data_IF_384565954101
#
_entry.id   IF_384565954101
#
_cell.length_a   1.000
_cell.length_b   1.000
_cell.length_c   1.000
_cell.angle_alpha   90.00
_cell.angle_beta   90.00
_cell.angle_gamma   90.00
#
_symmetry.space_group_name_H-M   'P 1'
#
loop_
_entity.id
_entity.type
_entity.pdbx_description
1 polymer ?
#
# COMPACT_ATOMS: atom_id res chain seq x y z
N UNK A 1 35.35 -17.24 -3.73
CA UNK A 1 34.04 -16.72 -3.23
C UNK A 1 33.93 -17.37 -1.70
N UNK A 2 34.37 -18.13 -0.83
CA UNK A 2 34.58 -18.36 0.10
C UNK A 2 34.80 -17.80 0.92
N UNK A 3 36.02 -16.97 0.88
CA UNK A 3 37.35 -16.35 1.47
C UNK A 3 36.56 -14.80 1.64
N UNK A 4 35.49 -14.25 0.47
CA UNK A 4 34.56 -13.65 0.78
C UNK A 4 33.12 -13.27 1.75
N UNK A 5 32.58 -14.19 2.08
CA UNK A 5 31.46 -14.81 2.78
C UNK A 5 32.13 -14.75 3.93
N UNK A 6 33.35 -15.80 4.12
CA UNK A 6 33.83 -15.60 5.46
C UNK A 6 34.32 -14.24 6.13
N UNK A 7 34.55 -13.13 5.17
CA UNK A 7 35.00 -12.16 5.54
C UNK A 7 33.57 -11.02 6.37
N UNK A 8 32.30 -11.45 6.39
CA UNK A 8 31.34 -10.68 6.08
C UNK A 8 30.67 -10.47 7.55
N UNK A 9 31.03 -11.91 8.64
CA UNK A 9 30.34 -12.14 9.69
C UNK A 9 31.24 -11.30 10.20
N UNK A 10 32.32 -10.54 10.30
CA UNK A 10 33.02 -9.93 11.56
C UNK A 10 32.19 -8.38 11.46
N UNK A 11 31.75 -7.88 10.92
CA UNK A 11 31.01 -6.95 10.39
C UNK A 11 29.91 -6.60 9.52
N UNK A 12 29.25 -7.32 9.94
CA UNK A 12 27.79 -7.68 8.55
C UNK A 12 27.30 -6.02 8.10
N UNK A 13 27.11 -4.90 8.54
CA UNK A 13 26.98 -3.80 7.84
C UNK A 13 27.57 -2.81 7.35
N UNK A 14 29.54 -3.39 7.56
CA UNK A 14 30.62 -2.31 7.35
C UNK A 14 30.78 -3.29 5.76
N UNK A 15 30.68 -4.65 5.85
CA UNK A 15 31.19 -5.37 4.72
C UNK A 15 29.80 -6.18 4.13
N UNK A 16 28.32 -5.52 3.80
CA UNK A 16 27.15 -6.01 3.06
C UNK A 16 27.89 -5.24 1.49
N UNK A 17 28.12 -6.56 1.18
CA UNK A 17 28.44 -6.84 -0.35
C UNK A 17 27.37 -5.56 -1.45
N UNK A 18 25.86 -5.44 -1.00
CA UNK A 18 24.88 -4.66 -1.69
C UNK A 18 25.08 -3.18 -1.44
N UNK A 19 25.47 -2.82 -0.69
CA UNK A 19 25.94 -1.53 -0.09
C UNK A 19 26.94 -1.08 0.00
N UNK A 20 28.11 -2.13 0.13
CA UNK A 20 29.86 -1.45 0.39
C UNK A 20 30.78 -2.44 -0.37
N UNK A 21 30.47 -3.06 -2.14
CA UNK A 21 31.08 -4.00 -2.34
C UNK A 21 32.38 -3.67 -2.19
N UNK A 22 33.25 -2.71 -2.64
CA UNK A 22 34.72 -2.78 -1.97
C UNK A 22 35.26 -2.76 -0.57
N UNK A 23 34.47 -2.26 0.38
CA UNK A 23 34.72 -2.78 1.44
C UNK A 23 34.81 -4.58 1.80
N UNK A 24 33.72 -4.96 1.61
CA UNK A 24 33.90 -6.63 1.32
C UNK A 24 34.96 -6.84 0.52
N UNK A 25 35.34 -6.72 -0.66
CA UNK A 25 36.44 -7.03 -1.86
C UNK A 25 37.92 -6.90 -0.56
N UNK A 26 37.83 -5.80 -0.06
CA UNK A 26 39.37 -5.62 0.97
C UNK A 26 39.03 -6.35 1.96
N UNK A 27 38.32 -6.71 2.45
CA UNK A 27 37.93 -7.73 3.40
C UNK A 27 37.92 -9.17 3.12
N UNK A 28 37.85 -9.32 1.78
CA UNK A 28 38.15 -10.81 1.28
C UNK A 28 39.88 -11.01 1.16
N UNK A 29 39.92 -9.64 0.49
CA UNK A 29 41.64 -10.14 0.66
C UNK A 29 42.82 -10.25 1.89
N UNK A 30 41.91 -9.22 2.85
CA UNK A 30 42.84 -9.26 3.96
C UNK A 30 42.54 -11.32 4.53
N UNK A 31 41.35 -11.53 4.77
CA UNK A 31 40.98 -13.18 4.94
C UNK A 31 41.92 -14.09 4.01
N UNK A 32 42.31 -14.01 2.48
CA UNK A 32 42.89 -14.69 1.97
C UNK A 32 44.63 -14.78 1.98
N UNK A 33 45.11 -13.57 2.73
CA UNK A 33 46.56 -12.97 3.00
C UNK A 33 46.51 -14.07 4.42
N UNK A 34 45.57 -13.92 5.22
CA UNK A 34 45.78 -14.83 6.48
C UNK A 34 45.35 -16.17 5.98
N UNK A 35 45.13 -16.70 4.84
CA UNK A 35 44.94 -17.88 4.87
C UNK A 35 46.62 -18.46 4.14
N UNK A 36 46.98 -17.77 3.04
CA UNK A 36 47.96 -17.71 3.03
C UNK A 36 49.30 -17.66 3.58
N UNK A 37 49.38 -16.77 4.89
CA UNK A 37 50.26 -17.07 5.85
C UNK A 37 50.22 -18.00 7.16
N UNK A 38 48.70 -18.99 6.96
CA UNK A 38 48.64 -19.66 7.70
C UNK A 38 49.01 -21.05 6.62
N UNK A 39 49.52 -21.41 5.36
CA UNK A 39 49.63 -22.35 5.13
C UNK A 39 48.72 -22.97 4.45
N UNK A 40 47.54 -22.55 4.31
CA UNK A 40 46.08 -23.32 3.92
C UNK A 40 45.87 -22.70 2.17
N UNK A 41 46.17 -22.04 1.43
CA UNK A 41 46.63 -21.80 0.40
C UNK A 41 47.72 -21.53 -0.07
N UNK A 42 48.10 -21.50 -1.48
CA UNK A 42 49.30 -21.44 -2.45
C UNK A 42 49.26 -19.49 -2.88
N UNK A 43 50.22 -19.59 -3.14
CA UNK A 43 50.68 -18.19 -3.90
C UNK A 43 49.22 -18.06 -5.52
N UNK A 44 49.87 -19.04 -5.93
CA UNK A 44 49.00 -19.10 -7.15
C UNK A 44 47.29 -19.14 -6.69
N UNK A 45 47.23 -19.66 -5.54
CA UNK A 45 45.46 -19.93 -5.39
C UNK A 45 44.86 -18.44 -5.08
N UNK A 46 46.07 -17.61 -4.60
CA UNK A 46 45.44 -16.35 -3.60
C UNK A 46 45.54 -14.91 -5.08
N UNK A 47 46.47 -15.62 -5.75
CA UNK A 47 46.23 -14.50 -7.02
C UNK A 47 45.18 -15.11 -8.03
N UNK A 48 44.82 -16.17 -8.08
CA UNK A 48 43.64 -16.70 -8.54
C UNK A 48 42.28 -16.41 -8.08
N UNK A 49 42.42 -16.42 -6.95
CA UNK A 49 41.07 -15.78 -5.71
C UNK A 49 40.55 -14.24 -6.04
N UNK A 50 42.04 -13.82 -6.09
CA UNK A 50 41.91 -12.21 -6.01
C UNK A 50 41.40 -11.71 -7.78
N UNK A 51 41.91 -12.28 -8.50
CA UNK A 51 41.33 -11.77 -9.87
C UNK A 51 39.84 -12.30 -10.15
N UNK A 52 39.42 -13.40 -9.19
CA UNK A 52 38.16 -13.85 -9.53
C UNK A 52 36.84 -13.06 -9.12
N UNK A 53 36.09 -12.61 -10.17
CA UNK A 53 35.15 -12.03 -10.41
C UNK A 53 33.45 -12.06 -9.69
N UNK A 54 33.73 -11.37 -8.31
CA UNK A 54 32.21 -12.09 -7.63
C UNK A 54 30.83 -11.59 -8.59
N UNK A 55 30.41 -12.42 -8.81
CA UNK A 55 28.94 -11.46 -9.22
C UNK A 55 28.01 -11.71 -8.09
N UNK A 56 27.54 -10.40 -7.59
CA UNK A 56 26.20 -10.43 -6.61
C UNK A 56 24.68 -10.77 -7.26
N UNK A 57 24.22 -12.44 -6.94
CA UNK A 57 22.77 -11.69 -7.49
C UNK A 57 21.78 -11.39 -6.76
N UNK A 58 21.12 -10.11 -7.79
CA UNK A 58 20.07 -9.16 -6.87
C UNK A 58 19.26 -9.87 -5.56
N UNK A 59 19.32 -8.74 -4.61
CA UNK A 59 18.90 -9.05 -3.11
C UNK A 59 17.36 -8.87 -3.57
N UNK A 60 16.83 -9.88 -4.10
CA UNK A 60 15.15 -9.28 -4.14
C UNK A 60 14.37 -10.68 -3.10
N UNK A 61 14.62 -9.79 -2.43
CA UNK A 61 13.63 -10.14 -1.08
C UNK A 61 12.08 -9.40 -1.15
N UNK A 62 10.99 -10.03 -1.97
CA UNK A 62 9.84 -9.79 -2.79
C UNK A 62 8.67 -9.94 -1.73
N UNK A 63 8.25 -8.84 -0.98
CA UNK A 63 7.09 -9.19 -0.10
C UNK A 63 6.16 -8.85 -0.42
N UNK A 64 4.80 -9.98 -1.12
CA UNK A 64 4.16 -9.74 -1.69
C UNK A 64 2.80 -9.14 -0.50
N UNK A 65 2.18 -8.16 -0.91
CA UNK A 65 1.11 -7.34 -0.07
C UNK A 65 2.11 -6.90 1.37
N UNK A 66 2.69 -5.96 0.76
CA UNK A 66 3.78 -5.68 2.34
C UNK A 66 3.01 -4.81 2.96
N UNK A 67 1.85 -3.99 2.41
CA UNK A 67 1.06 -3.50 3.81
C UNK A 67 0.11 -4.23 4.75
N UNK A 68 -0.42 -5.28 3.74
CA UNK A 68 -0.95 -6.76 4.54
C UNK A 68 -0.12 -7.54 5.40
N UNK A 69 0.93 -7.60 5.10
CA UNK A 69 2.23 -8.84 5.50
C UNK A 69 3.06 -8.07 7.00
N UNK A 70 3.55 -6.83 6.45
CA UNK A 70 4.04 -6.19 7.51
C UNK A 70 3.72 -5.10 8.55
N UNK A 71 2.26 -4.96 8.16
CA UNK A 71 1.56 -3.73 8.99
C UNK A 71 0.79 -4.62 9.62
N UNK A 72 -0.44 -5.32 8.99
CA UNK A 72 -2.07 -6.00 9.33
C UNK A 72 -1.45 -7.23 9.73
N UNK A 73 -0.85 -7.97 9.60
CA UNK A 73 -0.41 -9.57 10.22
C UNK A 73 0.53 -9.10 10.97
N UNK A 74 1.65 -8.83 10.68
CA UNK A 74 2.86 -8.20 12.06
C UNK A 74 2.01 -7.78 12.91
N UNK A 75 1.02 -6.88 13.41
CA UNK A 75 0.25 -6.40 14.21
C UNK A 75 -0.50 -7.19 14.81
N UNK A 76 -1.56 -8.05 14.44
CA UNK A 76 -2.35 -8.93 14.76
C UNK A 76 -1.04 -10.08 15.47
N UNK A 77 -0.22 -10.58 15.08
CA UNK A 77 0.86 -11.66 15.65
C UNK A 77 1.13 -10.97 16.93
N UNK A 78 1.91 -9.19 16.58
CA UNK A 78 2.14 -8.98 18.15
C UNK A 78 1.17 -8.72 19.40
N UNK A 79 -0.33 -8.56 18.90
CA UNK A 79 -1.31 -8.15 19.73
C UNK A 79 -1.48 -9.71 20.26
N UNK A 80 -1.33 -11.02 19.48
CA UNK A 80 -1.49 -12.00 20.57
C UNK A 80 -0.78 -13.01 21.04
N UNK A 81 0.70 -12.67 20.54
CA UNK A 81 1.62 -13.68 20.77
C UNK A 81 2.94 -12.58 21.06
N UNK A 82 2.96 -11.17 20.94
CA UNK A 82 4.05 -10.71 21.37
C UNK A 82 4.66 -9.82 20.39
N UNK A 83 5.65 -9.11 20.43
CA UNK A 83 6.18 -8.52 19.58
C UNK A 83 7.32 -9.88 19.30
N UNK A 84 8.14 -10.55 20.36
CA UNK A 84 9.03 -11.64 19.75
C UNK A 84 8.73 -12.80 18.78
N UNK A 85 7.29 -13.33 18.83
CA UNK A 85 7.13 -14.17 17.99
C UNK A 85 7.08 -13.78 16.64
N UNK A 86 7.27 -12.88 16.18
CA UNK A 86 7.31 -12.32 14.25
C UNK A 86 8.84 -12.79 14.39
N UNK A 87 10.03 -12.80 14.91
CA UNK A 87 11.32 -13.03 14.76
C UNK A 87 11.93 -13.97 15.10
N UNK A 88 11.00 -14.93 16.02
CA UNK A 88 11.81 -16.24 17.00
C UNK A 88 10.93 -17.22 17.07
N UNK A 89 9.46 -17.47 16.73
CA UNK A 89 8.89 -18.56 16.88
C UNK A 89 8.45 -19.54 15.60
N UNK A 90 9.01 -19.05 14.33
CA UNK A 90 9.29 -19.86 13.29
C UNK A 90 7.71 -20.07 12.51
N UNK A 91 6.61 -19.13 12.97
CA UNK A 91 5.14 -19.24 12.63
C UNK A 91 4.93 -19.48 11.00
N UNK A 92 4.33 -19.85 10.93
CA UNK A 92 3.30 -20.66 8.97
C UNK A 92 1.98 -20.03 9.32
N UNK A 93 2.25 -18.54 8.64
CA UNK A 93 1.14 -17.90 8.57
C UNK A 93 0.01 -18.36 7.47
N UNK A 94 -0.72 -18.61 7.39
CA UNK A 94 -1.73 -18.86 6.07
C UNK A 94 -2.80 -17.77 6.23
N UNK A 95 -2.96 -16.78 4.97
CA UNK A 95 -3.85 -15.89 4.95
C UNK A 95 -4.58 -16.09 3.96
N UNK A 96 -6.14 -15.35 3.68
CA UNK A 96 -6.72 -15.30 2.42
C UNK A 96 -6.70 -14.26 1.41
N UNK A 97 -5.29 -13.98 1.44
CA UNK A 97 -4.78 -13.18 0.33
C UNK A 97 -5.29 -14.31 -1.11
N UNK A 98 -4.96 -13.69 -2.19
CA UNK A 98 -5.28 -14.52 -3.07
C UNK A 98 -3.88 -14.17 -3.96
N UNK A 99 -2.92 -14.65 -4.61
CA UNK A 99 -1.95 -14.49 -4.90
C UNK A 99 -1.81 -13.46 -6.15
N UNK A 100 -2.78 -14.13 -7.23
CA UNK A 100 -2.96 -14.23 -8.60
C UNK A 100 -3.99 -12.44 -8.80
N UNK A 101 -4.81 -12.67 -7.40
CA UNK A 101 -5.85 -11.56 -7.86
C UNK A 101 -5.12 -10.21 -6.98
N UNK A 102 -4.12 -10.39 -5.73
CA UNK A 102 -3.00 -9.54 -5.56
C UNK A 102 -2.20 -9.10 -6.63
N UNK A 103 -1.94 -10.00 -7.61
CA UNK A 103 -0.90 -9.19 -8.96
C UNK A 103 -1.85 -8.33 -9.54
N UNK A 104 -3.04 -8.47 -10.15
CA UNK A 104 -3.66 -8.32 -10.84
C UNK A 104 -3.73 -6.77 -10.51
N UNK A 105 -4.44 -6.80 -9.29
CA UNK A 105 -4.94 -5.67 -8.38
C UNK A 105 -3.65 -4.22 -8.89
N UNK A 106 -2.58 -4.68 -8.29
CA UNK A 106 -1.15 -3.85 -8.25
C UNK A 106 -0.87 -3.51 -9.80
N UNK A 107 -1.59 -4.50 -10.61
CA UNK A 107 -0.99 -3.42 -11.77
C UNK A 107 -1.87 -2.84 -12.61
N UNK A 108 -3.68 -3.37 -12.37
CA UNK A 108 -4.79 -2.02 -12.38
C UNK A 108 -4.88 -0.90 -11.86
N UNK A 109 -3.91 -0.73 -10.13
CA UNK A 109 -3.76 -0.02 -9.49
C UNK A 109 -2.71 0.94 -10.58
N UNK A 110 -1.70 0.53 -10.56
CA UNK A 110 -0.39 1.12 -11.30
C UNK A 110 -1.01 2.00 -12.79
N UNK A 111 -1.88 1.34 -13.52
CA UNK A 111 -2.35 1.60 -14.69
C UNK A 111 -3.67 2.89 -14.73
N UNK A 112 -3.83 2.82 -13.20
CA UNK A 112 -5.02 3.94 -13.03
C UNK A 112 -4.30 5.24 -12.51
N UNK A 113 -3.72 5.03 -11.69
CA UNK A 113 -2.51 5.98 -11.03
C UNK A 113 -2.03 6.60 -12.22
N UNK A 114 -1.20 6.10 -12.89
CA UNK A 114 -0.57 6.67 -14.15
C UNK A 114 -1.70 7.50 -14.67
N UNK A 115 -3.13 7.21 -15.38
CA UNK A 115 -3.55 7.54 -16.35
C UNK A 115 -3.95 8.84 -15.33
N UNK A 116 -4.17 9.08 -13.91
CA UNK A 116 -4.96 10.58 -12.99
C UNK A 116 -3.42 11.22 -12.46
N UNK A 117 -1.73 10.96 -12.57
CA UNK A 117 -1.03 11.73 -13.02
C UNK A 117 -1.17 12.67 -13.70
N UNK A 118 -1.22 12.23 -15.16
CA UNK A 118 -1.33 13.23 -16.01
C UNK A 118 -2.78 13.96 -16.03
N UNK A 119 -3.91 14.12 -15.67
CA UNK A 119 -4.84 14.70 -14.93
C UNK A 119 -5.39 15.34 -13.91
N UNK A 120 -4.84 15.06 -12.92
CA UNK A 120 -5.03 15.58 -11.33
C UNK A 120 -3.64 15.48 -10.30
N UNK A 121 -2.63 15.36 -10.46
CA UNK A 121 -1.41 14.98 -9.27
C UNK A 121 -1.75 13.91 -8.69
N UNK A 122 -2.43 13.28 -9.01
CA UNK A 122 -2.52 11.99 -7.46
C UNK A 122 -1.97 11.14 -8.12
N UNK A 123 -0.41 10.88 -7.16
CA UNK A 123 0.57 9.65 -7.27
C UNK A 123 0.28 8.75 -6.68
N UNK A 124 -0.04 8.33 -5.63
CA UNK A 124 -0.65 7.25 -4.83
C UNK A 124 -2.32 6.78 -5.01
N UNK A 125 -2.30 5.60 -4.23
CA UNK A 125 -3.66 4.90 -4.58
C UNK A 125 -4.09 3.84 -3.96
N UNK A 126 -4.96 3.10 -3.43
CA UNK A 126 -5.39 2.21 -2.30
C UNK A 126 -5.91 0.86 -2.95
N UNK A 127 -6.01 -0.30 -3.09
CA UNK A 127 -7.18 -1.36 -3.59
C UNK A 127 -7.71 -1.93 -2.35
N UNK A 128 -8.36 -2.52 -2.20
CA UNK A 128 -8.74 -3.54 -1.40
C UNK A 128 -9.84 -4.26 -2.16
N UNK A 129 -9.85 -5.96 -2.20
CA UNK A 129 -11.15 -6.36 -2.61
C UNK A 129 -11.35 -7.56 -1.65
N UNK A 130 -12.44 -7.85 -1.57
CA UNK A 130 -13.41 -8.83 -0.21
C UNK A 130 -14.57 -9.55 -0.97
N UNK A 131 -14.16 -11.00 -0.59
CA UNK A 131 -15.40 -12.00 -0.72
C UNK A 131 -16.61 -11.71 0.15
N UNK A 132 -17.63 -11.13 -0.76
CA UNK A 132 -18.72 -10.81 -0.47
C UNK A 132 -19.20 -11.72 0.58
N UNK A 133 -18.92 -12.67 0.52
CA UNK A 133 -19.81 -14.33 1.07
C UNK A 133 -19.18 -14.34 2.31
N UNK A 134 -18.04 -14.64 2.40
CA UNK A 134 -17.23 -14.91 3.48
C UNK A 134 -16.38 -13.78 4.45
N UNK A 135 -16.43 -12.49 3.32
CA UNK A 135 -15.69 -11.39 4.85
C UNK A 135 -14.25 -11.61 3.89
N UNK A 136 -13.87 -12.37 3.21
CA UNK A 136 -12.04 -12.59 3.56
C UNK A 136 -11.59 -11.70 2.53
N UNK A 137 -10.51 -11.04 2.77
CA UNK A 137 -9.56 -10.23 2.31
C UNK A 137 -8.83 -10.94 1.46
N UNK A 138 -8.87 -10.57 0.11
CA UNK A 138 -8.32 -11.36 -1.29
C UNK A 138 -7.28 -10.53 -1.96
N UNK A 139 -7.33 -9.19 -1.75
CA UNK A 139 -6.39 -8.48 -2.31
C UNK A 139 -6.85 -7.48 -1.22
N UNK A 140 -5.11 -6.89 -0.70
CA UNK A 140 -4.64 -5.59 0.11
C UNK A 140 -3.86 -4.70 -0.41
N UNK A 141 -3.78 -3.66 -1.51
CA UNK A 141 -2.72 -2.63 -1.91
C UNK A 141 -2.94 -1.40 -0.75
N UNK A 142 -2.41 -1.02 -0.19
CA UNK A 142 -2.51 0.50 0.85
C UNK A 142 -1.51 1.30 0.53
N UNK A 143 -0.90 1.13 -0.80
CA UNK A 143 -0.03 2.13 -1.91
C UNK A 143 0.20 1.66 -2.71
N UNK A 144 0.90 2.79 -4.12
CA UNK A 144 0.70 2.07 -5.32
C UNK A 144 2.37 1.47 -5.25
N UNK A 145 3.39 2.15 -4.42
CA UNK A 145 4.51 1.18 -3.87
C UNK A 145 4.98 1.39 -2.39
N UNK A 146 4.65 0.32 -1.94
CA UNK A 146 5.40 0.50 -0.73
C UNK A 146 6.83 0.88 0.09
N UNK A 147 7.87 0.53 -0.73
CA UNK A 147 9.24 0.68 -0.76
C UNK A 147 9.44 2.19 -1.27
N UNK A 148 8.59 3.02 -1.90
CA UNK A 148 8.79 4.33 -2.70
C UNK A 148 8.93 5.46 -1.18
N UNK A 149 10.06 5.92 -1.01
CA UNK A 149 9.87 7.23 0.38
C UNK A 149 9.12 8.71 -0.51
N UNK A 150 9.33 8.72 -1.59
CA UNK A 150 8.61 9.68 -2.59
C UNK A 150 7.20 10.22 -2.59
N UNK A 151 6.47 8.77 -2.65
CA UNK A 151 5.01 8.74 -2.49
C UNK A 151 4.67 8.48 -0.49
N UNK A 152 5.48 8.47 0.07
CA UNK A 152 5.23 7.94 1.19
C UNK A 152 4.54 6.36 1.68
N UNK A 153 5.19 5.61 0.55
CA UNK A 153 5.01 4.30 0.11
C UNK A 153 4.50 3.35 1.72
N UNK A 154 4.85 3.81 2.39
CA UNK A 154 4.58 3.14 3.70
C UNK A 154 3.52 3.59 4.41
N UNK A 155 2.51 4.67 4.17
CA UNK A 155 1.41 4.57 4.66
C UNK A 155 0.20 4.09 4.25
N UNK A 156 0.12 3.44 4.92
CA UNK A 156 -1.50 2.45 4.28
C UNK A 156 -3.04 3.40 3.91
N UNK A 157 -3.30 3.35 2.71
CA UNK A 157 -4.07 4.54 2.79
C UNK A 157 -5.65 3.55 2.87
N UNK A 158 -5.86 2.15 2.94
CA UNK A 158 -6.77 1.64 3.47
C UNK A 158 -7.27 1.89 4.90
N UNK A 159 -6.28 2.09 5.62
CA UNK A 159 -6.38 2.17 7.12
C UNK A 159 -6.93 3.66 8.01
N UNK A 160 -5.95 4.50 6.78
CA UNK A 160 -5.36 5.42 6.78
C UNK A 160 -7.34 6.79 7.39
N UNK A 161 -7.49 7.52 8.01
CA UNK A 161 -8.89 8.14 8.62
C UNK A 161 -8.93 9.28 7.37
N UNK A 162 -9.76 8.82 6.20
CA UNK A 162 -9.84 10.07 5.15
C UNK A 162 -10.64 10.65 5.01
N UNK A 163 -11.86 11.60 4.64
CA UNK A 163 -12.96 11.89 4.31
C UNK A 163 -13.51 11.11 3.24
N UNK A 164 -14.63 10.63 3.76
CA UNK A 164 -15.17 9.33 2.63
C UNK A 164 -15.61 10.82 1.21
N UNK A 165 -16.26 11.26 1.62
CA UNK A 165 -16.94 12.74 0.92
C UNK A 165 -18.19 11.89 -0.22
N UNK A 166 -18.27 12.18 -1.23
CA UNK A 166 -19.26 11.46 -2.14
C UNK A 166 -19.74 10.10 -1.94
N UNK A 167 -18.44 9.07 -1.60
CA UNK A 167 -18.41 8.00 -1.36
C UNK A 167 -19.80 7.28 -0.16
N UNK A 168 -20.13 8.51 0.63
CA UNK A 168 -21.39 8.05 1.37
C UNK A 168 -22.56 8.02 0.80
N UNK A 169 -22.65 8.69 -0.25
CA UNK A 169 -24.34 9.79 -0.98
C UNK A 169 -24.60 7.81 -1.44
N UNK A 170 -23.81 6.99 -1.52
CA UNK A 170 -25.21 5.80 -2.03
C UNK A 170 -25.76 5.03 -0.71
N UNK A 171 -25.19 5.47 0.44
CA UNK A 171 -25.44 5.34 1.69
C UNK A 171 -26.52 5.80 2.13
N UNK A 172 -26.62 6.94 2.14
CA UNK A 172 -27.79 8.03 2.21
C UNK A 172 -28.98 7.82 1.34
N UNK A 173 -28.61 7.28 -0.04
CA UNK A 173 -29.83 7.21 -0.96
C UNK A 173 -30.08 5.72 -0.35
N UNK A 174 -29.59 4.66 0.12
CA UNK A 174 -30.20 3.13 0.33
C UNK A 174 -30.71 3.36 1.65
N UNK A 175 -30.45 4.37 2.27
CA UNK A 175 -31.69 5.07 3.87
C UNK A 175 -32.47 5.06 2.94
N UNK A 176 -32.85 6.23 2.47
CA UNK A 176 -34.11 7.06 1.64
C UNK A 176 -34.93 5.35 0.93
N UNK A 177 -33.90 4.89 0.32
CA UNK A 177 -35.41 3.64 -0.14
C UNK A 177 -35.51 2.66 0.94
N UNK A 178 -34.87 2.46 1.72
CA UNK A 178 -35.99 1.75 3.07
C UNK A 178 -36.91 2.54 3.57
N UNK A 179 -36.87 3.99 3.51
CA UNK A 179 -37.91 4.73 3.71
C UNK A 179 -38.88 4.86 2.51
N UNK A 180 -38.65 4.04 1.78
CA UNK A 180 -40.15 3.81 0.61
C UNK A 180 -39.87 4.74 -0.72
N UNK A 181 -38.55 5.39 -0.60
CA UNK A 181 -38.01 6.15 -1.98
C UNK A 181 -37.93 5.37 -2.79
N UNK A 182 -37.83 5.59 -4.26
CA UNK A 182 -37.08 4.88 -5.62
C UNK A 182 -36.38 5.78 -6.26
N UNK A 183 -35.90 4.86 -7.18
CA UNK A 183 -34.53 5.38 -8.02
C UNK A 183 -35.54 6.61 -8.70
N UNK A 184 -36.68 6.56 -9.04
CA UNK A 184 -37.58 7.57 -9.93
C UNK A 184 -37.54 8.75 -8.78
N UNK A 185 -38.06 8.72 -7.80
CA UNK A 185 -38.28 9.74 -7.05
C UNK A 185 -37.56 10.62 -7.28
N UNK A 186 -38.78 11.97 -7.39
CA UNK A 186 -37.74 13.55 -7.55
C UNK A 186 -37.52 14.06 -6.86
N UNK A 187 -36.53 14.97 -6.58
CA UNK A 187 -35.43 15.44 -5.48
C UNK A 187 -35.47 17.40 -6.50
N UNK A 188 -36.09 18.00 -6.02
CA UNK A 188 -35.60 19.42 -6.24
C UNK A 188 -34.23 19.69 -6.16
N UNK A 189 -33.28 19.85 -7.05
CA UNK A 189 -31.86 20.24 -7.60
C UNK A 189 -32.04 21.74 -7.67
N UNK A 190 -31.63 22.11 -6.41
CA UNK A 190 -32.02 24.65 -6.47
C UNK A 190 -30.74 24.52 -5.54
N UNK A 191 -30.55 25.89 -5.63
CA UNK A 191 -29.74 26.52 -4.23
C UNK A 191 -30.82 26.61 -3.10
N UNK A 192 -29.77 26.02 -1.72
CA UNK A 192 -30.49 26.05 -0.54
C UNK A 192 -29.59 26.17 0.39
N UNK A 193 -30.59 26.61 1.51
CA UNK A 193 -29.56 27.11 2.94
C UNK A 193 -29.68 26.00 3.45
N UNK A 194 -29.25 25.37 4.56
CA UNK A 194 -29.65 24.53 5.92
C UNK A 194 -28.53 24.63 6.69
N UNK A 195 -29.30 24.73 7.87
CA UNK A 195 -28.85 25.02 9.34
C UNK A 195 -28.05 23.94 9.88
N UNK A 196 -27.03 24.15 10.09
CA UNK A 196 -26.33 23.40 10.96
C UNK A 196 -25.96 23.67 12.04
N UNK A 197 -26.52 22.32 13.22
CA UNK A 197 -26.70 22.97 14.63
C UNK A 197 -25.02 22.29 15.31
N UNK A 198 -24.18 22.19 14.75
CA UNK A 198 -22.89 22.03 15.09
C UNK A 198 -21.99 23.20 15.22
N UNK A 199 -22.18 23.81 14.22
CA UNK A 199 -21.41 25.49 14.04
C UNK A 199 -22.71 26.83 14.40
N UNK A 200 -23.30 26.33 14.44
CA UNK A 200 -24.36 27.43 14.31
C UNK A 200 -24.99 28.09 13.34
N UNK A 201 -24.15 27.84 12.10
CA UNK A 201 -24.75 28.43 10.57
C UNK A 201 -25.26 28.34 9.95
N UNK A 202 -25.20 28.52 8.64
CA UNK A 202 -26.21 28.33 7.53
C UNK A 202 -25.18 27.82 6.85
N UNK A 203 -25.35 26.63 5.95
CA UNK A 203 -24.93 26.04 4.97
C UNK A 203 -25.15 26.08 3.52
N UNK A 204 -24.77 26.46 2.67
CA UNK A 204 -25.02 26.63 1.23
C UNK A 204 -24.64 25.31 0.59
N UNK A 205 -24.92 24.17 0.00
CA UNK A 205 -23.99 23.20 -0.55
C UNK A 205 -24.02 23.60 -2.03
N UNK A 206 -23.03 23.55 -2.50
CA UNK A 206 -23.11 23.94 -4.25
C UNK A 206 -22.81 22.21 -5.00
N UNK A 207 -23.14 22.11 -5.83
CA UNK A 207 -23.33 20.77 -6.67
C UNK A 207 -21.65 20.68 -7.32
N UNK A 208 -21.05 19.90 -7.59
CA UNK A 208 -19.99 20.19 -9.01
C UNK A 208 -20.32 20.61 -9.82
N UNK A 209 -19.04 21.66 -10.40
CA UNK A 209 -19.23 22.53 -11.40
C UNK A 209 -20.40 23.30 -10.91
N UNK A 210 -21.24 24.05 -9.63
CA UNK A 210 -21.84 24.69 -9.53
C UNK A 210 -23.27 25.22 -10.22
N UNK A 211 -23.32 24.24 -10.79
CA UNK A 211 -24.74 23.58 -11.63
C UNK A 211 -25.83 22.88 -11.04
N UNK A 212 -27.22 23.87 -11.28
CA UNK A 212 -28.25 23.13 -10.76
C UNK A 212 -28.99 22.41 -12.06
N UNK A 213 -30.21 21.39 -11.44
CA UNK A 213 -30.82 20.43 -12.81
C UNK A 213 -32.38 21.07 -12.44
N UNK A 214 -32.70 21.68 -11.37
CA UNK A 214 -33.70 21.81 -11.17
C UNK A 214 -34.38 20.47 -10.72
N UNK A 215 -35.39 20.11 -11.14
CA UNK A 215 -35.94 18.63 -10.68
C UNK A 215 -35.53 17.30 -11.36
N UNK A 216 -34.72 16.06 -10.16
CA UNK A 216 -33.73 15.04 -10.45
C UNK A 216 -34.23 13.80 -10.28
N UNK A 217 -34.35 12.91 -10.75
CA UNK A 217 -34.68 11.88 -10.11
C UNK A 217 -33.44 10.99 -9.12
N UNK A 218 -33.59 10.52 -8.08
CA UNK A 218 -33.18 9.83 -7.23
C UNK A 218 -31.50 9.44 -7.93
N UNK A 219 -31.89 8.70 -8.75
CA UNK A 219 -30.62 7.66 -9.97
C UNK A 219 -29.79 8.67 -10.28
N UNK A 220 -30.70 9.73 -10.91
CA UNK A 220 -29.66 11.22 -11.93
C UNK A 220 -29.12 11.76 -10.98
N UNK A 221 -29.53 11.98 -9.57
CA UNK A 221 -28.88 12.96 -8.43
C UNK A 221 -27.61 12.30 -7.98
N UNK A 222 -27.68 10.75 -7.66
CA UNK A 222 -26.61 9.97 -7.16
C UNK A 222 -25.23 10.15 -8.59
N UNK A 223 -26.25 9.39 -9.92
CA UNK A 223 -25.14 9.09 -10.81
C UNK A 223 -24.22 10.86 -11.15
N UNK A 224 -24.78 11.59 -11.05
CA UNK A 224 -23.77 13.13 -11.27
C UNK A 224 -23.49 13.66 -9.74
N UNK A 225 -23.30 12.71 -8.72
CA UNK A 225 -22.77 13.11 -7.40
C UNK A 225 -23.55 14.44 -7.02
N UNK A 226 -24.95 14.68 -6.62
CA UNK A 226 -25.28 16.30 -6.60
C UNK A 226 -25.34 16.50 -5.48
N UNK A 227 -24.52 17.14 -4.54
CA UNK A 227 -24.43 17.95 -3.30
C UNK A 227 -25.83 17.87 -2.40
N UNK A 228 -26.75 19.02 -3.22
CA UNK A 228 -28.11 19.30 -2.93
C UNK A 228 -28.93 18.56 -2.54
N UNK A 229 -29.31 17.58 -3.84
CA UNK A 229 -30.44 16.47 -3.35
C UNK A 229 -29.75 15.35 -2.25
N UNK A 230 -28.41 14.72 -2.11
CA UNK A 230 -28.15 14.22 -1.43
C UNK A 230 -28.18 14.60 -0.01
N UNK A 231 -27.81 15.81 0.03
CA UNK A 231 -28.30 16.80 1.23
C UNK A 231 -29.83 17.04 1.66
N UNK A 232 -30.30 16.58 0.81
CA UNK A 232 -32.25 17.23 1.39
C UNK A 232 -32.42 15.01 1.55
N UNK A 233 -31.95 14.23 0.75
CA UNK A 233 -32.02 12.87 1.21
C UNK A 233 -32.00 12.72 2.51
N UNK A 234 -30.93 13.36 3.20
CA UNK A 234 -30.19 12.79 4.47
C UNK A 234 -31.66 13.73 6.11
N UNK A 235 -32.07 14.77 5.52
CA UNK A 235 -33.02 15.26 6.17
C UNK A 235 -34.42 15.06 6.20
#
# INVERSE_FOLDING_TARGET
ESAFLAGIPQSPVRYNPYKNFDQAKMRQNEVLQLMLANQRITINDLELAVAETINLQPYQFEIKAPHFVLGRIADEISKRYGDRAIFSDGLNIVTTIDYNLQAIGQEVLEEWIAKFEEESLGHNGALIAMDVKTSEILVYIGSRDYFSDEIEGRNDNITSKNSPGSTLKPFTYLQAFRKGWTSGTGIVDAPAKVYDPASGEYFEPKNPGGKYLGVATTAKALGNSLNVPALKAIL
#
